data_IF_471365613412
#
_entry.id   IF_471365613412
#
_cell.length_a   1.000
_cell.length_b   1.000
_cell.length_c   1.000
_cell.angle_alpha   90.00
_cell.angle_beta   90.00
_cell.angle_gamma   90.00
#
_symmetry.space_group_name_H-M   'P 1'
#
loop_
_entity.id
_entity.type
_entity.pdbx_description
1 polymer ?
#
# COMPACT_ATOMS: atom_id res chain seq x y z
N UNK A 1 9.55 -24.40 3.90
CA UNK A 1 8.32 -23.83 3.67
C UNK A 1 7.50 -24.11 2.59
N UNK A 2 6.84 -24.50 2.04
CA UNK A 2 6.13 -24.49 0.75
C UNK A 2 4.64 -23.20 1.27
N UNK A 3 3.84 -22.36 -0.10
CA UNK A 3 3.19 -21.52 0.28
C UNK A 3 1.82 -22.13 1.26
N UNK A 4 1.41 -23.30 1.06
CA UNK A 4 0.61 -24.15 2.16
C UNK A 4 0.63 -23.87 3.60
N UNK A 5 2.19 -23.72 3.44
CA UNK A 5 3.07 -23.98 5.27
C UNK A 5 2.31 -22.36 5.80
N UNK A 6 2.55 -21.41 4.80
CA UNK A 6 1.92 -20.21 5.39
C UNK A 6 1.11 -19.61 5.64
N UNK A 7 0.98 -18.84 7.27
CA UNK A 7 0.14 -18.13 7.71
C UNK A 7 0.15 -16.68 8.24
N UNK A 8 -0.21 -15.96 7.21
CA UNK A 8 0.29 -14.55 7.18
C UNK A 8 -0.82 -13.87 8.20
N UNK A 9 -0.25 -13.06 8.98
CA UNK A 9 -0.88 -12.45 9.66
C UNK A 9 -1.05 -10.76 8.90
N UNK A 10 -1.86 -10.37 8.15
CA UNK A 10 -1.70 -9.33 7.22
C UNK A 10 -1.74 -7.61 8.15
N UNK A 11 -1.67 -6.68 8.69
CA UNK A 11 -1.27 -5.60 8.86
C UNK A 11 -1.76 -4.11 7.88
N UNK A 12 -2.82 -3.57 7.99
CA UNK A 12 -2.93 -2.46 7.18
C UNK A 12 -3.98 -1.48 7.52
N UNK A 13 -3.07 -0.21 6.92
CA UNK A 13 -3.95 0.97 7.58
C UNK A 13 -5.23 1.40 6.87
N UNK A 14 -5.38 1.09 5.72
CA UNK A 14 -6.53 0.88 4.72
C UNK A 14 -6.79 -0.34 3.84
N UNK A 15 -7.73 -0.86 4.04
CA UNK A 15 -7.64 -2.67 3.15
C UNK A 15 -8.72 -2.38 2.12
N UNK A 16 -9.86 -1.81 2.33
CA UNK A 16 -10.91 -1.95 1.64
C UNK A 16 -11.80 -1.15 1.71
N UNK A 17 -11.47 0.10 2.41
CA UNK A 17 -12.65 1.46 2.62
C UNK A 17 -12.39 2.64 2.19
N UNK A 18 -11.56 2.81 1.18
CA UNK A 18 -11.06 3.63 0.51
C UNK A 18 -10.20 2.89 -0.81
N UNK A 19 -10.51 2.83 -2.33
CA UNK A 19 -9.91 2.40 -3.37
C UNK A 19 -8.42 3.41 -3.59
N UNK A 20 -7.42 2.78 -3.67
CA UNK A 20 -6.36 3.09 -3.46
C UNK A 20 -5.21 2.11 -4.39
N UNK A 21 -4.04 2.20 -4.61
CA UNK A 21 -3.44 1.43 -5.86
C UNK A 21 -2.52 0.40 -4.67
N UNK A 22 -2.77 1.30 -3.42
CA UNK A 22 -1.45 -0.14 -2.22
C UNK A 22 -2.75 -0.75 -2.29
N UNK A 23 -4.36 -0.62 -1.83
CA UNK A 23 -5.10 -1.47 -1.05
C UNK A 23 -5.45 -2.70 -2.09
N UNK A 24 -5.40 -2.19 -3.41
CA UNK A 24 -5.70 -3.59 -4.41
C UNK A 24 -4.88 -4.10 -4.48
N UNK A 25 -3.45 -3.66 -4.56
CA UNK A 25 -2.11 -4.52 -4.63
C UNK A 25 -2.25 -5.87 -3.37
N UNK A 26 -2.83 -5.02 -2.38
CA UNK A 26 -2.79 -6.56 -1.24
C UNK A 26 -3.68 -7.06 -1.11
N UNK A 27 -4.93 -6.73 -1.67
CA UNK A 27 -5.99 -7.87 -2.48
C UNK A 27 -5.85 -8.53 -3.40
N UNK A 28 -5.20 -8.05 -3.99
CA UNK A 28 -4.20 -9.08 -5.20
C UNK A 28 -3.43 -9.91 -4.70
N UNK A 29 -2.30 -9.69 -3.95
CA UNK A 29 -1.53 -10.15 -2.97
C UNK A 29 -2.09 -11.88 -2.21
N UNK A 30 -3.71 -11.32 -1.43
CA UNK A 30 -4.00 -11.93 -0.60
C UNK A 30 -4.78 -13.13 -1.18
N UNK A 31 -5.11 -13.03 -2.31
CA UNK A 31 -6.48 -13.84 -3.47
C UNK A 31 -5.56 -14.73 -4.02
N UNK A 32 -4.38 -14.20 -4.38
CA UNK A 32 -3.27 -15.07 -5.21
C UNK A 32 -2.91 -16.39 -3.63
N UNK A 33 -2.41 -15.52 -2.41
CA UNK A 33 -1.46 -16.45 -1.77
C UNK A 33 -2.47 -17.52 -1.11
N UNK A 34 -4.11 -16.72 -0.90
CA UNK A 34 -5.30 -18.19 -0.62
C UNK A 34 -5.03 -19.60 -1.62
N UNK A 35 -5.29 -18.50 -3.12
CA UNK A 35 -5.47 -19.80 -3.99
C UNK A 35 -3.77 -20.56 -3.99
N UNK A 36 -2.79 -20.18 -3.49
CA UNK A 36 -1.59 -21.16 -3.29
C UNK A 36 -1.40 -21.85 -2.00
N UNK A 37 -2.80 -21.83 -1.00
CA UNK A 37 -2.96 -22.74 -0.31
C UNK A 37 -2.55 -21.79 1.14
N UNK A 38 -1.98 -20.79 1.28
CA UNK A 38 -1.59 -20.28 2.29
C UNK A 38 -3.03 -19.74 2.79
N UNK A 39 -2.93 -19.57 4.27
CA UNK A 39 -3.98 -19.24 5.27
C UNK A 39 -3.29 -17.63 5.26
N UNK A 40 -4.39 -16.29 5.38
CA UNK A 40 -4.02 -15.07 5.28
C UNK A 40 -5.22 -14.92 6.35
N UNK A 41 -4.41 -13.80 7.45
CA UNK A 41 -5.98 -13.06 8.43
C UNK A 41 -5.38 -11.34 8.43
N UNK A 42 -6.48 -10.60 7.79
CA UNK A 42 -6.04 -9.19 7.52
C UNK A 42 -6.51 -8.36 8.99
N UNK A 43 -6.04 -7.51 9.50
CA UNK A 43 -6.13 -6.70 10.23
C UNK A 43 -6.23 -5.21 10.09
N UNK A 44 -7.41 -4.49 9.63
CA UNK A 44 -7.59 -3.10 9.41
C UNK A 44 -8.64 -2.23 9.79
N UNK A 45 -8.67 -1.14 9.91
CA UNK A 45 -9.89 -0.19 10.14
C UNK A 45 -10.99 -0.76 9.22
N UNK A 46 -12.09 -1.01 9.83
CA UNK A 46 -13.29 -1.08 8.88
C UNK A 46 -14.78 -0.20 8.88
N UNK A 47 -15.26 0.25 8.12
CA UNK A 47 -16.44 0.99 7.90
C UNK A 47 -17.58 0.27 7.45
N UNK A 48 -18.84 0.88 7.76
CA UNK A 48 -20.41 0.38 7.26
C UNK A 48 -20.25 0.01 5.67
N UNK A 49 -20.18 1.04 4.95
CA UNK A 49 -19.78 0.92 3.28
C UNK A 49 -18.66 0.98 3.01
N UNK A 50 -17.88 -0.26 2.35
CA UNK A 50 -16.51 0.15 2.29
C UNK A 50 -17.00 0.23 1.00
N UNK A 51 -15.79 0.86 -0.09
CA UNK A 51 -15.76 0.52 -1.39
C UNK A 51 -15.31 -0.50 -2.30
N UNK A 52 -15.23 -1.22 -1.50
CA UNK A 52 -15.02 -2.98 -2.39
C UNK A 52 -14.97 -3.80 -1.07
N UNK A 53 -15.21 -5.09 -1.39
CA UNK A 53 -15.38 -6.34 -1.22
C UNK A 53 -14.23 -6.75 -0.45
N UNK A 54 -13.53 -6.70 0.91
CA UNK A 54 -12.35 -7.46 1.33
C UNK A 54 -11.90 -8.42 0.57
N UNK A 55 -10.64 -9.04 -0.09
CA UNK A 55 -10.39 -10.17 -0.26
C UNK A 55 -9.94 -10.88 1.19
N UNK A 56 -9.93 -11.88 1.20
CA UNK A 56 -9.65 -13.14 2.80
C UNK A 56 -10.64 -12.18 4.06
N UNK A 57 -9.83 -12.82 5.36
CA UNK A 57 -10.48 -12.98 6.39
C UNK A 57 -10.31 -11.48 7.23
N UNK A 58 -11.46 -10.61 7.13
CA UNK A 58 -11.19 -9.58 7.40
C UNK A 58 -11.29 -9.20 8.98
N UNK A 59 -10.85 -8.80 9.59
CA UNK A 59 -10.86 -8.81 11.33
C UNK A 59 -10.45 -7.41 11.32
N UNK A 60 -11.77 -6.50 11.86
CA UNK A 60 -11.96 -5.09 12.51
C UNK A 60 -10.86 -4.27 13.65
N UNK A 61 -10.05 -3.38 13.73
CA UNK A 61 -9.79 -3.00 14.24
C UNK A 61 -10.31 -1.52 14.99
N UNK A 62 -10.21 -1.00 16.21
CA UNK A 62 -10.43 0.27 16.74
C UNK A 62 -9.84 1.51 15.89
N UNK A 63 -10.67 1.98 15.27
CA UNK A 63 -10.49 3.14 14.97
C UNK A 63 -11.25 4.72 14.48
N UNK A 64 -10.10 5.94 14.85
CA UNK A 64 -10.95 7.39 14.13
C UNK A 64 -10.88 8.14 13.05
N UNK A 65 -11.88 8.49 12.46
CA UNK A 65 -11.64 9.14 10.81
C UNK A 65 -10.48 10.36 11.05
N UNK A 66 -9.89 10.58 9.79
CA UNK A 66 -8.97 11.57 9.73
C UNK A 66 -9.41 13.10 10.12
N UNK A 67 -8.87 13.37 10.80
CA UNK A 67 -9.29 15.57 10.36
C UNK A 67 -9.28 15.69 9.00
N UNK A 68 -10.41 16.11 8.34
CA UNK A 68 -10.93 16.86 7.39
C UNK A 68 -10.45 15.84 6.09
N UNK A 69 -9.98 14.73 6.29
CA UNK A 69 -10.01 13.54 4.96
C UNK A 69 -10.89 12.44 5.98
N UNK A 70 -12.42 12.37 6.11
CA UNK A 70 -12.81 11.41 6.87
C UNK A 70 -13.23 10.08 6.25
N UNK A 71 -12.65 10.09 5.15
CA UNK A 71 -12.31 8.95 4.18
C UNK A 71 -11.39 7.55 4.66
N UNK A 72 -10.41 8.79 5.41
CA UNK A 72 -9.02 8.20 5.90
C UNK A 72 -9.47 7.73 7.55
N UNK A 73 -8.66 7.17 8.27
CA UNK A 73 -8.73 6.62 9.24
C UNK A 73 -7.67 6.28 10.12
N UNK A 74 -7.23 6.37 11.44
CA UNK A 74 -6.36 6.43 12.16
C UNK A 74 -6.62 4.91 13.10
N UNK A 75 -5.64 4.21 12.91
CA UNK A 75 -6.06 2.98 13.75
C UNK A 75 -5.46 3.10 15.41
N UNK A 76 -6.27 3.10 16.44
CA UNK A 76 -5.88 3.35 17.44
C UNK A 76 -5.14 2.53 18.16
N UNK A 77 -5.04 1.02 18.91
CA UNK A 77 -4.19 0.17 18.76
C UNK A 77 -5.03 -1.30 18.44
N UNK A 78 -3.86 -2.20 18.92
CA UNK A 78 -4.65 -3.70 18.73
C UNK A 78 -5.18 -4.29 20.19
N UNK A 79 -6.56 -3.99 20.36
CA UNK A 79 -7.55 -4.31 21.28
C UNK A 79 -6.89 -5.98 22.28
N UNK A 80 -6.69 -6.08 23.36
CA UNK A 80 -7.08 -7.66 23.86
C UNK A 80 -7.69 -8.65 23.00
N UNK A 81 -9.11 -8.61 22.64
CA UNK A 81 -9.89 -9.22 21.84
C UNK A 81 -9.03 -9.33 20.52
N UNK A 82 -8.73 -8.58 19.62
CA UNK A 82 -7.69 -8.92 18.58
C UNK A 82 -6.80 -9.25 18.80
N UNK A 83 -5.70 -9.61 19.88
CA UNK A 83 -4.54 -10.02 19.95
C UNK A 83 -4.70 -11.62 20.83
N UNK A 84 -6.12 -11.77 20.90
CA UNK A 84 -6.60 -13.26 21.00
C UNK A 84 -6.85 -13.67 19.89
N UNK A 85 -7.58 -13.20 18.70
CA UNK A 85 -7.40 -14.09 17.45
C UNK A 85 -6.05 -13.66 16.76
N UNK A 86 -5.38 -12.84 16.84
CA UNK A 86 -4.26 -13.03 16.39
C UNK A 86 -3.43 -14.18 16.94
N UNK A 87 -3.41 -14.63 18.18
CA UNK A 87 -2.66 -15.38 18.51
C UNK A 87 -3.30 -16.83 18.50
N UNK A 88 -4.46 -17.28 18.11
CA UNK A 88 -5.51 -18.29 17.77
C UNK A 88 -5.30 -18.56 16.56
N UNK A 89 -4.97 -17.17 15.68
CA UNK A 89 -4.74 -17.15 14.45
C UNK A 89 -3.30 -18.38 13.85
N UNK A 90 -2.22 -18.35 15.33
CA UNK A 90 -0.62 -18.76 15.29
C UNK A 90 -0.31 -18.32 13.93
N UNK A 91 0.03 -17.51 13.51
CA UNK A 91 0.38 -16.88 12.29
C UNK A 91 2.11 -17.25 12.44
N UNK A 92 2.56 -17.44 11.02
CA UNK A 92 4.14 -17.51 11.05
C UNK A 92 5.23 -16.90 10.38
N UNK A 93 4.21 -15.65 9.80
CA UNK A 93 5.12 -14.19 9.17
C UNK A 93 3.92 -13.42 9.52
N UNK A 94 4.55 -11.90 10.22
CA UNK A 94 3.41 -10.56 9.96
C UNK A 94 4.15 -9.91 9.27
N UNK A 95 3.19 -9.38 8.20
CA UNK A 95 3.16 -8.49 7.39
C UNK A 95 2.42 -7.07 7.50
N UNK A 96 2.90 -6.11 7.64
CA UNK A 96 2.61 -4.72 7.42
C UNK A 96 2.45 -4.09 6.37
N UNK A 97 1.86 -3.33 6.29
CA UNK A 97 1.78 -2.26 5.09
C UNK A 97 1.19 -1.05 4.89
N UNK A 98 1.80 -0.40 6.33
CA UNK A 98 1.77 0.95 6.94
C UNK A 98 2.20 0.98 8.15
N UNK A 99 3.02 2.42 8.12
CA UNK A 99 3.75 2.48 9.77
C UNK A 99 2.74 3.05 10.61
N UNK A 100 1.04 2.67 10.46
CA UNK A 100 0.49 3.26 11.15
C UNK A 100 1.06 2.85 13.33
N UNK A 101 -0.16 3.01 13.86
CA UNK A 101 -0.36 2.43 15.38
C UNK A 101 -0.30 1.03 15.50
N UNK A 102 -1.55 0.76 14.75
CA UNK A 102 -1.58 -1.00 14.34
C UNK A 102 -0.48 -1.58 14.51
N UNK A 103 0.18 -1.53 13.59
CA UNK A 103 1.43 -2.01 12.42
C UNK A 103 2.83 -1.81 13.60
N UNK A 104 2.96 -0.43 14.68
CA UNK A 104 3.76 -0.60 15.11
C UNK A 104 3.48 -1.68 16.35
N UNK A 105 2.13 -1.67 16.87
CA UNK A 105 1.63 -2.66 17.82
C UNK A 105 1.60 -3.88 17.14
N UNK A 106 1.46 -4.50 15.93
CA UNK A 106 1.87 -5.95 15.67
C UNK A 106 3.25 -6.04 15.19
N UNK A 107 3.90 -5.24 15.01
CA UNK A 107 5.76 -5.68 15.43
C UNK A 107 6.18 -6.35 16.42
N UNK A 108 5.56 -5.14 17.73
CA UNK A 108 6.00 -4.97 18.55
C UNK A 108 5.53 -6.69 19.22
N UNK A 109 4.22 -6.89 18.91
CA UNK A 109 3.81 -8.74 19.88
C UNK A 109 4.32 -9.27 18.79
N UNK A 110 4.66 -9.22 17.29
CA UNK A 110 5.40 -10.11 16.52
C UNK A 110 6.90 -10.56 17.13
N UNK A 111 7.76 -9.46 17.31
CA UNK A 111 9.62 -9.44 18.07
C UNK A 111 9.25 -10.66 19.26
N UNK A 112 8.12 -10.11 20.04
CA UNK A 112 7.95 -10.93 21.35
C UNK A 112 8.08 -12.43 21.24
N UNK A 113 7.47 -12.35 20.04
CA UNK A 113 7.35 -14.17 19.47
C UNK A 113 8.14 -14.59 18.72
N UNK A 114 9.23 -14.18 18.45
CA UNK A 114 10.44 -14.34 17.36
C UNK A 114 9.82 -14.74 16.11
N UNK A 115 8.50 -14.06 15.66
CA UNK A 115 8.18 -14.92 14.37
C UNK A 115 8.67 -13.37 13.67
N UNK A 116 8.69 -13.27 12.09
CA UNK A 116 9.41 -12.64 11.12
C UNK A 116 8.63 -11.59 10.79
N UNK A 117 9.06 -10.42 10.27
CA UNK A 117 8.19 -9.36 9.98
C UNK A 117 8.36 -8.78 8.66
N UNK A 118 7.76 -9.29 7.95
CA UNK A 118 7.77 -7.91 6.73
C UNK A 118 7.02 -6.70 6.36
N UNK A 119 7.78 -5.71 5.65
CA UNK A 119 6.84 -4.98 5.57
C UNK A 119 6.70 -4.45 4.01
N UNK A 120 5.78 -3.96 3.65
CA UNK A 120 5.33 -3.04 2.24
C UNK A 120 5.19 -1.94 2.58
N UNK A 121 6.29 -1.09 1.26
CA UNK A 121 6.03 0.67 1.55
C UNK A 121 5.52 0.15 -0.17
N UNK A 122 4.22 0.97 0.30
CA UNK A 122 3.01 2.02 -0.68
C UNK A 122 3.03 3.22 -0.54
N UNK A 123 3.11 4.21 0.42
CA UNK A 123 2.99 5.37 0.34
C UNK A 123 4.53 6.26 0.85
N UNK A 124 5.13 7.03 0.66
CA UNK A 124 5.81 8.50 0.97
C UNK A 124 5.23 9.08 2.04
N UNK A 125 4.99 8.84 3.37
CA UNK A 125 4.53 9.97 4.27
C UNK A 125 5.67 10.67 4.82
N UNK A 126 6.61 10.77 4.68
CA UNK A 126 7.74 11.82 4.38
C UNK A 126 7.43 12.94 3.58
N UNK A 127 6.88 12.84 2.16
CA UNK A 127 6.77 14.12 1.81
C UNK A 127 5.67 14.52 1.39
N UNK A 128 4.55 14.14 2.39
CA UNK A 128 3.26 15.06 2.47
C UNK A 128 2.88 15.96 3.12
N UNK A 129 4.56 16.53 4.01
CA UNK A 129 4.33 17.63 4.40
C UNK A 129 4.79 18.95 3.77
N UNK A 130 5.52 18.20 2.45
CA UNK A 130 5.90 19.18 1.84
C UNK A 130 4.63 20.13 1.27
N UNK A 131 3.61 19.35 1.11
CA UNK A 131 2.56 19.85 0.67
C UNK A 131 1.53 20.98 1.28
N UNK A 132 2.08 20.85 2.31
CA UNK A 132 1.71 21.35 3.94
C UNK A 132 2.69 23.02 4.20
N UNK A 133 3.66 23.19 3.61
CA UNK A 133 4.34 24.34 3.60
C UNK A 133 5.45 23.72 5.07
N UNK A 134 6.10 22.71 5.47
CA UNK A 134 6.31 22.21 6.41
C UNK A 134 7.27 21.15 6.11
N UNK A 135 7.96 21.62 4.78
CA UNK A 135 9.02 20.32 4.39
C UNK A 135 10.47 20.47 5.65
N UNK A 136 10.40 20.98 6.76
CA UNK A 136 12.15 21.36 7.44
C UNK A 136 11.44 19.82 8.34
N UNK A 137 10.01 19.67 8.60
CA UNK A 137 9.92 18.62 9.54
C UNK A 137 10.53 17.14 8.83
N UNK A 138 10.79 16.73 7.47
CA UNK A 138 10.55 15.63 6.61
C UNK A 138 11.94 14.60 7.38
N UNK A 139 13.38 15.32 7.96
CA UNK A 139 13.95 14.56 8.28
C UNK A 139 13.59 14.08 9.73
N UNK A 140 13.02 14.94 10.60
CA UNK A 140 12.40 14.18 11.16
C UNK A 140 11.10 12.66 11.38
N UNK A 141 10.44 12.97 10.31
CA UNK A 141 9.52 11.92 9.59
C UNK A 141 10.18 10.90 9.72
N UNK A 142 11.25 11.21 8.50
CA UNK A 142 12.15 9.99 8.04
C UNK A 142 13.00 9.49 8.93
N UNK A 143 13.30 9.79 10.34
CA UNK A 143 13.44 9.57 11.32
C UNK A 143 12.88 8.57 12.08
N UNK A 144 11.50 8.90 12.58
CA UNK A 144 10.77 8.25 12.66
C UNK A 144 10.08 7.08 11.84
N UNK A 145 10.00 6.89 10.59
CA UNK A 145 10.06 5.73 10.26
C UNK A 145 11.39 4.85 9.86
N UNK A 146 12.61 5.14 10.27
CA UNK A 146 13.34 4.56 9.85
C UNK A 146 13.91 3.41 11.47
N UNK A 147 12.71 4.27 12.30
CA UNK A 147 13.24 3.79 13.62
C UNK A 147 11.96 2.44 13.31
N UNK A 148 10.68 2.68 12.90
CA UNK A 148 9.83 1.56 12.52
C UNK A 148 10.16 0.57 11.79
N UNK A 149 10.72 0.89 10.39
CA UNK A 149 11.04 0.02 9.62
C UNK A 149 12.00 -1.09 9.97
N UNK A 150 13.42 -0.53 10.46
CA UNK A 150 14.70 -1.23 11.38
C UNK A 150 14.11 -2.16 12.21
N UNK A 151 12.97 -2.77 12.89
CA UNK A 151 12.11 -3.31 13.11
C UNK A 151 11.68 -4.62 12.41
N UNK A 152 11.81 -4.54 11.20
CA UNK A 152 11.15 -5.34 10.32
C UNK A 152 12.36 -6.26 9.66
N UNK A 153 12.18 -7.04 9.31
CA UNK A 153 13.34 -8.18 9.02
C UNK A 153 13.70 -8.22 7.75
N UNK A 154 12.57 -7.85 6.93
CA UNK A 154 12.90 -6.91 5.22
C UNK A 154 11.66 -6.34 5.07
N UNK A 155 11.98 -5.05 3.97
CA UNK A 155 11.09 -4.91 3.55
C UNK A 155 11.04 -4.93 1.71
N UNK A 156 9.69 -4.86 1.34
CA UNK A 156 9.58 -4.75 -0.05
C UNK A 156 9.05 -3.59 -0.51
N UNK A 157 9.69 -3.07 -1.44
CA UNK A 157 9.45 -2.07 -2.27
C UNK A 157 8.58 -2.37 -3.86
N UNK A 158 8.22 -1.35 -4.08
CA UNK A 158 7.21 -1.90 -5.44
C UNK A 158 7.39 -1.16 -6.82
N UNK A 159 9.22 -0.64 -7.11
CA UNK A 159 9.96 -0.16 -7.68
C UNK A 159 11.32 -0.17 -7.24
N UNK A 160 12.32 -0.21 -8.58
CA UNK A 160 13.61 0.05 -7.84
C UNK A 160 13.75 1.09 -7.55
N UNK A 161 13.19 2.71 -8.17
CA UNK A 161 13.66 3.70 -7.88
C UNK A 161 12.84 3.72 -6.36
N UNK A 162 11.82 3.49 -5.88
CA UNK A 162 11.04 3.58 -4.38
C UNK A 162 12.63 2.07 -3.77
N UNK A 163 13.40 1.72 -3.94
CA UNK A 163 14.47 0.68 -3.44
C UNK A 163 15.07 1.64 -2.57
N UNK A 164 15.70 2.17 -3.89
CA UNK A 164 16.91 3.38 -4.09
C UNK A 164 16.44 4.05 -3.03
N UNK A 165 15.74 4.84 -2.75
CA UNK A 165 14.78 6.40 -2.14
C UNK A 165 15.11 5.05 -0.55
N UNK A 166 14.64 4.26 -0.36
CA UNK A 166 14.78 3.53 0.96
C UNK A 166 16.41 3.19 1.32
N UNK A 167 16.90 3.04 0.54
CA UNK A 167 18.53 2.63 0.49
C UNK A 167 19.27 3.79 1.12
N UNK A 168 19.05 4.41 0.42
CA UNK A 168 19.61 6.25 0.56
C UNK A 168 19.59 6.50 1.78
N UNK A 169 17.53 6.47 2.49
CA UNK A 169 17.20 6.55 3.50
C UNK A 169 17.23 5.83 4.67
N UNK A 170 18.40 4.83 4.29
CA UNK A 170 18.89 4.09 4.94
C UNK A 170 17.78 3.45 6.51
N UNK A 171 16.56 2.66 5.47
CA UNK A 171 15.25 2.71 6.35
C UNK A 171 15.40 0.91 6.93
N UNK A 172 15.65 0.27 5.90
CA UNK A 172 16.51 -1.29 6.66
C UNK A 172 17.24 -1.51 5.29
N UNK A 173 18.13 -2.74 5.71
CA UNK A 173 19.14 -3.31 5.24
C UNK A 173 18.49 -4.07 4.40
N UNK A 174 17.56 -5.05 4.36
CA UNK A 174 17.27 -6.01 3.38
C UNK A 174 16.11 -5.69 3.02
N UNK A 175 16.29 -4.70 1.92
CA UNK A 175 15.02 -4.32 0.60
C UNK A 175 15.71 -5.08 -0.63
N UNK A 176 13.93 -5.30 -0.90
CA UNK A 176 13.81 -6.10 -2.31
C UNK A 176 12.72 -5.67 -3.32
N UNK A 177 12.58 -5.88 -4.22
CA UNK A 177 11.53 -5.73 -4.74
C UNK A 177 10.36 -6.95 -4.61
N UNK A 178 9.04 -5.73 -4.96
CA UNK A 178 7.87 -6.64 -4.94
C UNK A 178 7.05 -6.12 -5.94
N UNK A 179 7.07 -6.04 -7.04
CA UNK A 179 6.55 -5.13 -7.96
C UNK A 179 5.02 -5.12 -8.42
N UNK A 180 4.09 -4.19 -8.37
CA UNK A 180 2.60 -4.43 -8.23
C UNK A 180 2.54 -4.95 -9.69
N UNK A 181 1.56 -6.10 -9.94
CA UNK A 181 1.25 -6.58 -11.17
C UNK A 181 0.31 -6.08 -11.36
N UNK A 182 -0.36 -6.20 -12.87
CA UNK A 182 -2.07 -5.74 -13.71
C UNK A 182 -2.24 -7.22 -13.80
N UNK A 183 -3.62 -7.28 -13.72
CA UNK A 183 -4.73 -7.90 -14.46
C UNK A 183 -4.60 -8.01 -16.18
N UNK A 184 -3.75 -8.88 -17.15
CA UNK A 184 -3.69 -9.18 -18.27
C UNK A 184 -4.72 -9.28 -18.94
N UNK A 185 -5.84 -10.28 -18.56
CA UNK A 185 -7.34 -10.16 -19.22
C UNK A 185 -8.02 -8.37 -19.30
N UNK A 186 -7.52 -7.76 -18.53
CA UNK A 186 -8.13 -6.44 -18.79
C UNK A 186 -7.07 -5.35 -19.58
N UNK A 187 -5.75 -5.44 -19.22
CA UNK A 187 -4.68 -5.13 -19.58
C UNK A 187 -3.68 -5.20 -20.32
N UNK A 188 -4.27 -5.65 -21.74
CA UNK A 188 -3.34 -6.47 -22.94
C UNK A 188 -3.81 -5.56 -24.30
N UNK A 189 -2.30 -5.32 -24.88
CA UNK A 189 -2.68 -4.34 -26.38
C UNK A 189 -3.58 -4.84 -27.26
N UNK A 190 -4.43 -5.85 -27.08
CA UNK A 190 -5.43 -6.34 -27.89
C UNK A 190 -7.01 -5.65 -27.82
N UNK A 191 -7.24 -4.73 -26.38
CA UNK A 191 -8.13 -3.75 -26.08
C UNK A 191 -8.01 -1.77 -26.56
N UNK A 192 -7.15 -2.41 -27.76
CA UNK A 192 -6.69 -1.62 -28.69
C UNK A 192 -8.09 -0.94 -29.15
N UNK A 193 -8.72 -0.06 -29.27
CA UNK A 193 -9.94 0.26 -29.95
C UNK A 193 -9.65 2.06 -31.49
N UNK A 194 -9.66 1.63 -32.33
CA UNK A 194 -9.62 2.23 -33.16
C UNK A 194 -10.74 3.07 -33.58
N UNK A 195 -11.93 2.64 -33.23
CA UNK A 195 -13.09 3.09 -32.97
C UNK A 195 -13.43 4.10 -32.12
N UNK A 196 -12.61 4.09 -30.93
CA UNK A 196 -13.39 4.77 -29.83
C UNK A 196 -11.81 5.92 -30.30
N UNK A 197 -10.40 5.68 -30.95
CA UNK A 197 -9.75 6.98 -31.28
C UNK A 197 -10.75 7.98 -32.51
N UNK A 198 -11.30 6.78 -33.46
CA UNK A 198 -12.20 7.94 -34.31
C UNK A 198 -13.32 9.01 -33.85
N UNK A 199 -13.86 8.21 -32.72
CA UNK A 199 -14.89 9.28 -31.84
C UNK A 199 -14.42 10.34 -31.67
N UNK A 200 -13.28 10.12 -31.04
CA UNK A 200 -12.51 11.29 -29.99
C UNK A 200 -11.84 12.08 -31.13
N UNK A 201 -11.83 12.08 -32.52
CA UNK A 201 -11.38 13.05 -32.91
C UNK A 201 -9.83 12.72 -33.18
N UNK A 202 -9.34 11.42 -32.59
CA UNK A 202 -7.97 10.87 -32.92
C UNK A 202 -7.57 10.43 -33.92
N UNK A 203 -6.76 11.17 -35.14
CA UNK A 203 -6.24 10.57 -36.01
C UNK A 203 -5.29 9.18 -36.10
N UNK A 204 -5.33 7.95 -36.89
CA UNK A 204 -4.53 6.87 -36.92
C UNK A 204 -2.70 6.81 -36.62
N UNK A 205 -2.39 8.18 -37.27
CA UNK A 205 -1.15 8.49 -36.78
C UNK A 205 -0.86 9.31 -35.82
N UNK A 206 -1.57 10.01 -35.26
CA UNK A 206 -1.89 10.64 -34.37
C UNK A 206 -1.51 9.98 -33.00
N UNK A 207 -0.03 10.34 -32.32
CA UNK A 207 0.63 10.62 -30.97
C UNK A 207 -0.65 10.84 -29.93
N UNK A 208 -1.58 10.40 -29.53
CA UNK A 208 -2.49 10.27 -28.20
C UNK A 208 -1.42 10.63 -26.94
N UNK A 209 -1.04 11.50 -26.19
CA UNK A 209 -0.35 11.92 -25.17
C UNK A 209 -1.90 11.68 -24.02
N UNK A 210 -1.98 11.24 -22.96
CA UNK A 210 -2.86 10.98 -22.16
C UNK A 210 -2.20 11.02 -20.51
N UNK A 211 -3.37 11.66 -19.86
CA UNK A 211 -2.69 11.42 -18.14
C UNK A 211 -4.01 11.04 -17.33
N UNK A 212 -3.78 10.25 -16.73
CA UNK A 212 -4.66 9.22 -16.04
C UNK A 212 -4.30 9.69 -14.58
N UNK A 213 -4.91 10.21 -13.82
CA UNK A 213 -4.74 9.98 -12.14
C UNK A 213 -5.53 11.23 -11.29
N UNK A 214 -5.74 10.90 -9.81
CA UNK A 214 -6.48 11.76 -9.49
C UNK A 214 -5.83 12.94 -9.27
N UNK A 215 -6.56 14.34 -9.16
CA UNK A 215 -6.03 15.79 -9.08
C UNK A 215 -5.67 15.96 -8.51
N UNK A 216 -4.63 15.79 -7.90
CA UNK A 216 -3.96 15.81 -6.76
C UNK A 216 -1.99 16.66 -6.90
N UNK A 217 -1.81 17.63 -6.03
CA UNK A 217 -0.37 17.81 -6.26
C UNK A 217 0.92 16.53 -6.53
N UNK A 218 0.62 15.61 -5.67
CA UNK A 218 1.75 15.00 -5.49
C UNK A 218 1.88 13.84 -6.96
N UNK A 219 0.95 14.17 -7.88
CA UNK A 219 1.01 14.03 -9.06
C UNK A 219 1.13 14.51 -10.56
N UNK A 220 2.37 16.10 -10.45
CA UNK A 220 2.77 16.85 -10.98
C UNK A 220 2.04 17.38 -12.39
N UNK A 221 0.78 17.46 -12.10
CA UNK A 221 -0.06 18.50 -12.72
C UNK A 221 0.52 19.07 -13.57
N UNK A 222 0.98 20.22 -12.95
CA UNK A 222 1.82 21.10 -13.40
C UNK A 222 2.99 20.94 -14.19
N UNK A 223 4.06 19.48 -14.21
CA UNK A 223 4.87 19.27 -15.19
C UNK A 223 4.22 18.83 -16.25
N UNK A 224 3.11 17.92 -16.09
CA UNK A 224 1.83 17.72 -17.36
C UNK A 224 1.67 18.63 -18.23
N UNK A 225 1.18 19.71 -17.79
CA UNK A 225 0.71 20.67 -18.21
C UNK A 225 1.69 21.52 -19.19
N UNK A 226 2.53 21.55 -18.47
CA UNK A 226 3.82 22.23 -18.93
C UNK A 226 4.33 21.21 -20.21
N UNK A 227 4.19 20.20 -20.49
CA UNK A 227 4.72 19.54 -21.42
C UNK A 227 3.46 19.63 -22.18
N UNK A 228 2.17 20.15 -22.08
CA UNK A 228 1.12 20.05 -23.34
C UNK A 228 1.51 21.03 -23.67
N UNK A 229 2.07 22.18 -23.27
CA UNK A 229 2.40 23.00 -23.82
C UNK A 229 3.49 23.31 -24.66
N UNK A 230 4.64 22.63 -23.88
CA UNK A 230 5.55 22.60 -25.08
C UNK A 230 5.04 21.68 -26.22
N UNK A 231 4.44 20.41 -26.16
CA UNK A 231 4.14 19.47 -27.54
C UNK A 231 2.90 20.61 -28.51
N UNK A 232 2.60 21.85 -28.16
CA UNK A 232 1.85 22.68 -29.03
C UNK A 232 2.55 23.18 -30.31
#
# INVERSE_FOLDING_TARGET
>A
MQTEDLRIALFSGNYNYVRDGANQALNRLVGYLLRQGAAVRVYSPTVKEPAFEPTGDLVSVPSIAFPGRGEYRFSLSLPGKVRRDLAEFAPNVVHVSSPDVLSHRAVTWARSRKLPVLASVHTRFETYFRYYNMAWMEPAIEAILRRFYRRCDALVAPSESMAQVLREQRMNYDISIWSRGVDREIFHPGQRSEAWRREHGIGQEVMAIGFLGRLVMEKGLDVFSDTIDELR
#
